data_IF_481391897038
#
_entry.id   IF_481391897038
#
_cell.length_a   1.000
_cell.length_b   1.000
_cell.length_c   1.000
_cell.angle_alpha   90.00
_cell.angle_beta   90.00
_cell.angle_gamma   90.00
#
_symmetry.space_group_name_H-M   'P 1'
#
loop_
_entity.id
_entity.type
_entity.pdbx_description
1 polymer ?
#
# COMPACT_ATOMS: atom_id res chain seq x y z
N UNK A 1 -34.57 67.81 -2.35
CA UNK A 1 -33.28 67.33 -2.51
C UNK A 1 -32.26 66.59 -1.49
N UNK A 2 -33.05 65.30 -1.07
CA UNK A 2 -32.42 65.00 0.19
C UNK A 2 -32.17 63.32 -0.20
N UNK A 3 -32.64 62.71 -1.46
CA UNK A 3 -32.43 60.96 -1.12
C UNK A 3 -31.31 61.03 -1.77
N UNK A 4 -30.12 61.68 -1.98
CA UNK A 4 -28.70 60.83 -2.77
C UNK A 4 -27.52 60.59 -1.70
N UNK A 5 -27.88 61.21 -0.29
CA UNK A 5 -26.40 60.91 0.74
C UNK A 5 -26.98 59.70 1.06
N UNK A 6 -28.00 59.28 1.37
CA UNK A 6 -27.74 57.57 1.77
C UNK A 6 -27.26 56.43 0.82
N UNK A 7 -27.55 56.09 -0.16
CA UNK A 7 -27.37 55.17 -1.18
C UNK A 7 -25.73 55.49 -1.32
N UNK A 8 -25.05 56.44 -1.11
CA UNK A 8 -23.52 56.74 -0.77
C UNK A 8 -22.84 55.98 0.02
N UNK A 9 -23.30 55.98 0.87
CA UNK A 9 -22.79 55.69 2.38
C UNK A 9 -23.05 53.84 2.40
N UNK A 10 -24.16 53.54 1.77
CA UNK A 10 -24.65 52.56 1.66
C UNK A 10 -23.19 51.70 1.36
N UNK A 11 -23.37 52.08 -0.32
CA UNK A 11 -22.20 51.38 -1.46
C UNK A 11 -21.03 51.60 -0.57
N UNK A 12 -20.87 52.39 -0.04
CA UNK A 12 -18.86 52.94 0.75
C UNK A 12 -19.04 51.57 1.71
N UNK A 13 -20.42 51.05 2.10
CA UNK A 13 -20.38 49.88 3.75
C UNK A 13 -20.22 48.29 2.97
N UNK A 14 -20.54 48.24 2.09
CA UNK A 14 -20.76 46.92 1.10
C UNK A 14 -19.29 46.79 0.83
N UNK A 15 -18.19 48.00 0.56
CA UNK A 15 -16.83 47.19 -0.09
C UNK A 15 -15.99 47.28 0.75
N UNK A 16 -16.54 47.31 2.15
CA UNK A 16 -15.14 46.74 3.14
C UNK A 16 -15.16 45.72 3.79
N UNK A 17 -16.29 44.58 3.87
CA UNK A 17 -16.56 43.43 4.20
C UNK A 17 -15.89 42.64 3.77
N UNK A 18 -15.26 42.37 2.39
CA UNK A 18 -14.63 41.58 1.46
C UNK A 18 -13.14 41.31 1.24
N UNK A 19 -12.61 42.33 2.48
CA UNK A 19 -10.63 42.23 2.83
C UNK A 19 -10.14 41.58 4.00
N UNK A 20 -11.15 40.51 4.42
CA UNK A 20 -10.85 39.27 5.50
C UNK A 20 -10.33 38.00 4.49
N UNK A 21 -9.71 38.27 3.55
CA UNK A 21 -9.17 36.92 3.25
C UNK A 21 -8.34 36.32 4.47
N UNK A 22 -8.35 35.52 4.92
CA UNK A 22 -7.46 34.47 5.30
C UNK A 22 -6.33 34.18 4.12
N UNK A 23 -4.96 34.69 4.59
CA UNK A 23 -4.08 34.20 3.82
C UNK A 23 -3.76 33.28 4.68
N UNK A 24 -4.29 31.93 4.85
CA UNK A 24 -3.04 30.58 5.18
C UNK A 24 -1.84 30.66 4.96
N UNK A 25 -0.96 31.31 5.51
CA UNK A 25 0.79 31.46 5.42
C UNK A 25 0.68 30.08 4.80
N UNK A 26 0.81 30.17 3.96
CA UNK A 26 1.33 28.50 3.39
C UNK A 26 3.07 28.34 3.71
N UNK A 27 3.57 28.27 4.51
CA UNK A 27 4.94 28.26 4.77
C UNK A 27 6.05 27.36 3.68
N UNK A 28 6.81 28.95 3.21
CA UNK A 28 7.61 28.02 2.01
C UNK A 28 8.45 27.23 2.38
N UNK A 29 8.94 26.31 1.83
CA UNK A 29 9.81 25.04 2.54
C UNK A 29 11.03 25.36 2.27
N UNK A 30 11.53 27.09 1.84
CA UNK A 30 13.08 27.45 2.02
C UNK A 30 12.90 27.70 3.55
N UNK A 31 11.87 27.64 4.53
CA UNK A 31 12.08 28.14 5.76
C UNK A 31 12.86 27.07 6.72
N UNK A 32 12.52 25.59 6.50
CA UNK A 32 13.14 24.98 7.30
C UNK A 32 14.63 24.20 7.11
N UNK A 33 15.33 23.71 8.28
CA UNK A 33 16.82 23.30 8.14
C UNK A 33 16.47 21.72 7.45
N UNK A 34 17.86 21.55 7.11
CA UNK A 34 17.79 20.17 6.67
C UNK A 34 17.76 19.12 8.14
N UNK A 35 17.89 19.61 9.21
CA UNK A 35 17.49 18.35 10.33
C UNK A 35 15.82 18.66 10.69
N UNK A 36 14.97 20.13 10.55
CA UNK A 36 14.17 19.96 10.64
C UNK A 36 12.80 19.16 9.77
N UNK A 37 13.79 19.15 8.55
CA UNK A 37 13.02 18.73 7.29
C UNK A 37 13.09 17.04 7.41
N UNK A 38 14.42 16.59 7.77
CA UNK A 38 14.21 15.19 8.03
C UNK A 38 13.55 14.77 9.26
N UNK A 39 13.36 15.32 10.24
CA UNK A 39 12.73 15.07 11.54
C UNK A 39 10.99 15.06 10.70
N UNK A 40 10.52 15.99 10.42
CA UNK A 40 9.44 15.88 9.43
C UNK A 40 9.25 14.74 8.53
N UNK A 41 9.73 14.22 7.67
CA UNK A 41 9.74 13.56 7.45
C UNK A 41 9.60 11.92 7.89
N UNK A 42 10.63 11.72 8.69
CA UNK A 42 10.81 10.68 9.84
C UNK A 42 9.16 10.53 10.51
N UNK A 43 9.43 11.18 11.02
CA UNK A 43 7.67 11.33 11.84
C UNK A 43 6.51 11.21 10.77
N UNK A 44 6.17 11.70 9.61
CA UNK A 44 5.73 11.33 8.85
C UNK A 44 5.66 9.99 8.13
N UNK A 45 6.71 9.57 7.77
CA UNK A 45 6.73 8.04 7.97
C UNK A 45 6.42 7.21 8.60
N UNK A 46 6.29 7.69 9.74
CA UNK A 46 6.18 6.55 11.07
C UNK A 46 4.74 6.63 11.22
N UNK A 47 4.46 7.61 10.94
CA UNK A 47 2.59 7.40 11.33
C UNK A 47 1.34 7.17 9.86
N UNK A 48 2.74 7.15 8.52
CA UNK A 48 2.13 6.29 8.18
C UNK A 48 1.74 4.93 8.06
N UNK A 49 3.06 4.46 8.55
CA UNK A 49 3.86 2.62 8.36
C UNK A 49 2.66 2.24 9.89
N UNK A 50 2.27 3.25 10.42
CA UNK A 50 1.22 2.76 11.86
C UNK A 50 0.05 2.64 11.43
N UNK A 51 -0.34 3.71 10.43
CA UNK A 51 -1.62 3.23 9.81
C UNK A 51 -2.00 2.18 8.93
N UNK A 52 -1.21 2.29 8.27
CA UNK A 52 -0.94 0.71 6.99
C UNK A 52 -0.60 -0.32 8.30
N UNK A 53 -0.11 -0.81 8.83
CA UNK A 53 -0.16 -2.13 9.61
C UNK A 53 -1.76 -1.83 9.95
N UNK A 54 -2.79 -0.74 10.64
CA UNK A 54 -3.68 -0.93 11.83
C UNK A 54 -5.16 -1.04 10.38
N UNK A 55 -4.59 -0.69 9.09
CA UNK A 55 -5.61 -1.15 8.03
C UNK A 55 -4.98 -2.22 7.21
N UNK A 56 -4.13 -3.25 7.76
CA UNK A 56 -3.63 -4.48 6.96
C UNK A 56 -4.42 -5.52 8.31
N UNK A 57 -3.94 -5.20 9.87
CA UNK A 57 -4.78 -6.26 10.83
C UNK A 57 -6.54 -5.93 10.87
N UNK A 58 -7.17 -4.58 10.60
CA UNK A 58 -8.33 -4.44 10.78
C UNK A 58 -8.97 -5.24 9.16
N UNK A 59 -7.68 -5.44 7.99
CA UNK A 59 -8.48 -6.30 6.93
C UNK A 59 -8.82 -7.66 7.04
N UNK A 60 -7.68 -8.23 7.75
CA UNK A 60 -8.07 -9.59 8.32
C UNK A 60 -9.21 -9.99 9.40
N UNK A 61 -9.06 -8.87 9.97
CA UNK A 61 -9.96 -9.23 11.40
C UNK A 61 -11.42 -9.13 10.60
N UNK A 62 -11.94 -8.15 9.82
CA UNK A 62 -13.17 -8.02 9.14
C UNK A 62 -13.76 -9.57 8.77
N UNK A 63 -12.70 -10.34 7.87
CA UNK A 63 -12.31 -11.94 7.59
C UNK A 63 -12.18 -12.75 8.47
N UNK A 64 -11.99 -12.65 9.66
CA UNK A 64 -12.04 -13.71 10.70
C UNK A 64 -10.86 -14.69 10.57
N UNK A 65 -9.88 -14.04 10.10
CA UNK A 65 -8.57 -14.48 9.76
C UNK A 65 -7.56 -14.00 10.77
N UNK A 66 -6.31 -15.10 11.63
CA UNK A 66 -5.53 -15.16 12.16
C UNK A 66 -4.34 -14.76 11.08
N UNK A 67 -3.59 -13.73 11.10
CA UNK A 67 -2.12 -13.83 10.11
C UNK A 67 -1.02 -14.20 10.84
N UNK A 68 -0.50 -14.49 10.15
CA UNK A 68 1.34 -14.58 11.03
C UNK A 68 2.31 -13.36 9.81
N UNK A 69 2.97 -12.49 11.07
CA UNK A 69 3.64 -11.31 10.38
C UNK A 69 5.05 -11.85 10.10
N UNK A 70 5.76 -11.51 9.59
CA UNK A 70 7.16 -10.89 9.38
C UNK A 70 7.86 -10.20 9.95
N UNK A 71 9.25 -10.09 10.08
CA UNK A 71 9.92 -8.95 10.76
C UNK A 71 9.77 -7.64 9.75
N UNK A 72 9.48 -7.93 8.59
CA UNK A 72 9.56 -6.60 7.52
C UNK A 72 8.03 -5.74 7.84
N UNK A 73 6.95 -6.84 8.37
CA UNK A 73 5.22 -6.23 8.69
C UNK A 73 4.76 -6.70 7.48
N UNK A 74 5.18 -8.08 6.74
CA UNK A 74 4.46 -8.39 5.77
C UNK A 74 3.64 -9.51 6.72
N UNK A 75 1.97 -9.73 6.45
CA UNK A 75 1.13 -10.39 7.10
C UNK A 75 0.76 -11.65 5.95
N UNK A 76 0.60 -12.99 6.99
CA UNK A 76 0.17 -13.71 5.51
C UNK A 76 -0.61 -14.73 6.19
N UNK A 77 -1.58 -15.73 5.36
CA UNK A 77 -2.64 -16.70 5.92
C UNK A 77 -2.61 -17.27 5.39
N UNK A 78 -2.24 -18.75 5.31
CA UNK A 78 -1.95 -19.98 4.46
C UNK A 78 -3.44 -20.71 4.77
N UNK A 79 -4.51 -20.17 3.97
CA UNK A 79 -6.13 -20.74 4.67
C UNK A 79 -6.30 -21.79 3.75
N UNK A 80 -5.21 -22.41 2.80
CA UNK A 80 -5.70 -23.55 2.53
C UNK A 80 -4.25 -24.60 2.04
N UNK A 81 -3.71 -25.72 3.35
CA UNK A 81 -2.20 -26.21 3.29
C UNK A 81 -2.38 -27.18 2.30
N UNK A 82 -1.14 -27.42 1.69
CA UNK A 82 -0.82 -28.56 0.95
C UNK A 82 -1.34 -29.51 1.45
N UNK A 83 -0.99 -30.79 0.83
CA UNK A 83 -1.07 -32.83 1.63
C UNK A 83 0.05 -32.54 2.08
N UNK A 84 0.03 -33.29 3.30
CA UNK A 84 1.32 -33.80 3.56
C UNK A 84 3.01 -34.30 2.46
N UNK A 85 3.81 -34.00 2.84
CA UNK A 85 4.88 -34.51 2.13
C UNK A 85 5.55 -33.08 0.83
N UNK A 86 4.65 -32.29 0.77
CA UNK A 86 4.91 -30.91 -0.52
C UNK A 86 6.21 -30.63 -0.24
N UNK A 87 6.98 -29.84 -1.29
CA UNK A 87 8.34 -29.10 -1.82
C UNK A 87 8.25 -27.89 -0.90
N UNK A 88 8.98 -27.67 0.27
CA UNK A 88 9.00 -26.45 0.77
C UNK A 88 9.56 -25.01 0.08
N UNK A 89 9.35 -24.32 0.03
CA UNK A 89 9.83 -22.98 -0.91
C UNK A 89 11.26 -22.69 0.06
N UNK A 90 12.41 -22.78 -1.01
CA UNK A 90 13.12 -22.19 -0.55
C UNK A 90 14.04 -20.67 -1.65
N UNK A 91 15.17 -20.08 -1.02
CA UNK A 91 15.74 -19.04 -1.62
C UNK A 91 16.12 -20.03 -2.62
N UNK A 92 16.03 -19.11 -4.42
CA UNK A 92 16.87 -19.77 -5.42
C UNK A 92 15.58 -20.93 -6.06
N UNK A 93 14.77 -20.66 -5.34
CA UNK A 93 13.66 -22.24 -6.22
C UNK A 93 12.86 -21.09 -7.28
N UNK A 94 12.48 -22.06 -8.51
CA UNK A 94 11.45 -21.88 -9.27
C UNK A 94 10.16 -22.17 -9.00
N UNK A 95 9.20 -21.26 -8.58
CA UNK A 95 7.59 -21.14 -8.43
C UNK A 95 6.89 -20.92 -9.75
N UNK A 96 5.99 -21.46 -9.87
CA UNK A 96 5.00 -21.52 -10.72
C UNK A 96 3.43 -21.18 -10.00
N UNK A 97 3.16 -19.93 -9.81
CA UNK A 97 1.83 -20.06 -8.95
C UNK A 97 0.56 -18.83 -9.98
N UNK A 98 0.01 -18.99 -9.74
CA UNK A 98 -1.81 -18.02 -10.01
C UNK A 98 -2.00 -17.36 -8.98
N UNK A 99 -1.98 -16.18 -8.91
CA UNK A 99 -2.32 -14.78 -8.13
C UNK A 99 -3.34 -14.50 -8.57
N UNK A 100 -4.10 -13.45 -7.71
CA UNK A 100 -5.03 -12.40 -8.26
C UNK A 100 -3.99 -11.12 -7.27
N UNK A 101 -3.73 -9.93 -7.63
CA UNK A 101 -3.45 -8.99 -6.77
C UNK A 101 -4.49 -7.75 -6.33
N UNK A 102 -4.34 -7.67 -5.75
CA UNK A 102 -5.58 -5.73 -5.15
C UNK A 102 -5.09 -5.18 -4.17
N UNK A 103 -6.14 -4.06 -4.35
CA UNK A 103 -5.67 -3.07 -3.06
C UNK A 103 -6.58 -3.33 -1.89
N UNK A 104 -5.79 -2.68 -0.84
CA UNK A 104 -6.56 -2.93 0.40
C UNK A 104 -8.64 -2.53 0.26
N UNK A 105 -8.73 -1.31 -0.90
CA UNK A 105 -10.15 -0.96 -0.97
C UNK A 105 -10.86 -2.57 -1.35
N UNK A 106 -10.36 -3.44 -2.14
CA UNK A 106 -10.59 -4.25 -3.01
C UNK A 106 -10.99 -4.22 -4.59
N UNK A 107 -10.00 -3.28 -5.29
CA UNK A 107 -9.67 -2.79 -6.48
C UNK A 107 -8.82 -3.97 -6.77
N UNK A 108 -9.00 -4.94 -7.96
CA UNK A 108 -8.37 -5.98 -8.56
C UNK A 108 -7.51 -4.65 -9.53
N UNK A 109 -6.03 -5.30 -9.76
CA UNK A 109 -5.25 -4.91 -10.71
C UNK A 109 -4.72 -5.67 -11.42
N UNK A 110 -3.94 -6.70 -10.76
CA UNK A 110 -3.98 -7.51 -11.38
C UNK A 110 -4.36 -9.60 -11.67
N UNK A 111 -4.36 -10.54 -12.49
CA UNK A 111 -4.60 -11.73 -12.03
C UNK A 111 -3.98 -12.53 -13.36
N UNK A 112 -3.56 -13.38 -13.10
CA UNK A 112 -3.17 -14.74 -13.92
C UNK A 112 -4.09 -15.65 -13.92
N UNK A 113 -5.41 -15.38 -13.86
CA UNK A 113 -6.13 -16.17 -14.27
C UNK A 113 -6.60 -15.70 -15.73
N UNK A 114 -6.50 -14.95 -16.56
CA UNK A 114 -6.22 -14.88 -17.81
C UNK A 114 -4.93 -14.91 -18.83
N UNK A 115 -4.19 -14.61 -17.83
CA UNK A 115 -2.74 -14.86 -18.56
C UNK A 115 -1.32 -15.98 -18.45
N UNK A 116 -2.22 -16.75 -17.69
CA UNK A 116 -1.88 -18.44 -17.10
C UNK A 116 -1.42 -18.00 -15.80
N UNK A 117 -0.90 -19.37 -15.13
CA UNK A 117 -0.02 -19.28 -14.49
C UNK A 117 1.70 -19.15 -14.88
N UNK A 118 2.10 -17.67 -13.51
CA UNK A 118 3.58 -17.09 -13.76
C UNK A 118 4.62 -18.19 -13.17
N UNK A 119 5.73 -18.22 -13.58
CA UNK A 119 6.63 -18.46 -13.40
C UNK A 119 8.01 -17.68 -12.65
N UNK A 120 8.60 -17.66 -11.75
CA UNK A 120 9.51 -16.87 -11.39
C UNK A 120 10.73 -17.45 -10.55
N UNK A 121 11.93 -16.86 -10.43
CA UNK A 121 12.61 -17.44 -9.01
C UNK A 121 12.89 -16.72 -7.78
N UNK A 122 12.69 -17.18 -6.91
CA UNK A 122 12.56 -17.00 -5.14
C UNK A 122 13.92 -15.86 -5.32
N UNK A 123 13.98 -15.03 -4.17
CA UNK A 123 15.70 -13.90 -4.58
C UNK A 123 15.94 -13.48 -6.03
N UNK A 124 15.30 -13.36 -6.85
CA UNK A 124 15.07 -12.62 -8.00
C UNK A 124 14.33 -11.42 -7.84
N UNK A 125 14.98 -10.22 -8.75
CA UNK A 125 13.78 -9.17 -8.73
C UNK A 125 12.50 -9.58 -9.45
N UNK A 126 12.19 -10.58 -10.09
CA UNK A 126 10.55 -10.65 -11.02
C UNK A 126 9.79 -10.58 -10.01
N UNK A 127 9.47 -10.60 -8.65
CA UNK A 127 8.07 -10.22 -7.81
C UNK A 127 8.76 -9.44 -6.71
N UNK A 128 7.87 -9.09 -6.11
CA UNK A 128 7.90 -7.70 -5.06
C UNK A 128 8.63 -8.45 -3.92
N UNK A 129 9.34 -7.88 -3.03
CA UNK A 129 10.36 -8.57 -1.86
C UNK A 129 9.83 -9.38 -0.67
N UNK A 130 8.47 -8.32 -0.24
CA UNK A 130 7.49 -8.97 0.30
C UNK A 130 6.78 -9.94 0.04
N UNK A 131 6.33 -9.99 -1.29
CA UNK A 131 5.71 -11.75 -1.80
C UNK A 131 7.18 -12.53 -1.60
N UNK A 132 8.25 -12.06 -1.83
CA UNK A 132 9.74 -13.74 -1.91
C UNK A 132 9.68 -13.76 -0.41
N UNK A 133 9.93 -12.92 0.75
CA UNK A 133 9.62 -13.22 1.87
C UNK A 133 8.45 -14.11 2.33
N UNK A 134 7.28 -13.97 2.07
CA UNK A 134 6.31 -14.76 2.61
C UNK A 134 6.25 -16.04 2.45
N UNK A 135 6.75 -16.42 0.92
CA UNK A 135 7.05 -17.51 0.04
C UNK A 135 7.70 -17.96 0.66
N UNK A 136 8.72 -18.15 1.50
CA UNK A 136 9.45 -18.93 2.47
C UNK A 136 9.07 -19.86 3.54
N UNK A 137 7.49 -19.68 3.70
CA UNK A 137 6.66 -20.13 5.02
C UNK A 137 5.64 -20.96 4.24
N UNK A 138 5.65 -21.26 2.92
CA UNK A 138 4.85 -21.64 1.84
C UNK A 138 5.34 -22.81 1.47
N UNK A 139 4.33 -23.77 0.82
CA UNK A 139 5.03 -25.56 0.13
C UNK A 139 4.19 -24.94 -1.11
N UNK A 140 4.73 -26.15 -2.13
CA UNK A 140 3.71 -26.67 -2.90
C UNK A 140 2.42 -27.00 -2.83
N UNK A 141 1.39 -26.50 -3.29
CA UNK A 141 -0.01 -26.86 -3.35
C UNK A 141 -0.32 -25.59 -2.69
N UNK A 142 0.13 -25.15 -1.26
CA UNK A 142 -0.70 -24.30 -0.29
C UNK A 142 -1.14 -22.86 -1.47
N UNK A 143 -2.45 -22.46 -0.76
CA UNK A 143 -3.17 -21.46 -1.08
C UNK A 143 -3.15 -20.22 -0.03
N UNK A 144 -2.83 -18.83 -0.09
CA UNK A 144 -1.97 -18.08 0.93
C UNK A 144 -2.74 -16.60 0.59
N UNK A 145 -3.12 -15.80 1.95
CA UNK A 145 -3.51 -14.44 1.53
C UNK A 145 -2.57 -14.15 2.06
N UNK A 146 -1.65 -12.76 0.81
CA UNK A 146 -0.44 -12.00 1.57
C UNK A 146 -0.95 -10.17 1.43
N UNK A 147 -0.42 -10.01 2.62
CA UNK A 147 -1.01 -8.24 2.72
C UNK A 147 0.58 -7.73 2.72
N UNK A 148 1.27 -7.52 1.72
CA UNK A 148 2.43 -6.50 1.70
C UNK A 148 2.43 -5.19 1.77
N UNK A 149 2.87 -4.74 2.94
CA UNK A 149 2.81 -2.77 2.93
C UNK A 149 3.81 -2.00 2.05
N UNK A 150 3.46 -1.13 1.59
CA UNK A 150 3.90 -0.27 0.56
C UNK A 150 5.55 -0.58 0.08
N UNK A 151 6.14 0.10 1.35
CA UNK A 151 7.46 0.03 1.71
C UNK A 151 8.28 -1.45 0.65
N UNK A 152 7.55 -2.82 0.86
CA UNK A 152 8.02 -3.68 0.59
C UNK A 152 6.96 -4.15 -0.95
N UNK A 153 6.57 -4.10 -1.41
CA UNK A 153 5.68 -3.84 -2.73
C UNK A 153 6.37 -2.64 -3.60
N UNK A 154 5.61 -2.16 -4.52
CA UNK A 154 5.95 -1.16 -5.00
C UNK A 154 6.78 0.48 -4.59
N UNK A 155 6.59 0.53 -3.21
CA UNK A 155 6.88 2.07 -2.99
C UNK A 155 6.39 3.11 -2.69
N UNK A 156 6.90 3.88 -2.99
CA UNK A 156 6.60 5.44 -3.41
C UNK A 156 6.01 6.00 -4.15
N UNK A 157 6.48 5.10 -5.55
CA UNK A 157 5.81 5.53 -7.05
C UNK A 157 4.93 4.53 -7.35
N UNK A 158 5.02 3.63 -6.98
CA UNK A 158 3.62 2.76 -7.28
C UNK A 158 4.12 1.64 -8.44
N UNK A 159 3.63 1.02 -9.16
CA UNK A 159 3.91 0.41 -10.46
C UNK A 159 3.45 1.51 -11.80
N UNK A 160 3.20 2.39 -11.98
CA UNK A 160 2.82 3.78 -12.40
C UNK A 160 1.78 3.30 -13.43
N UNK A 161 0.92 1.89 -13.03
CA UNK A 161 -0.70 1.61 -13.88
C UNK A 161 -1.27 1.34 -13.26
N UNK A 162 -1.36 0.48 -12.50
CA UNK A 162 -2.39 0.38 -11.74
C UNK A 162 -2.45 0.20 -10.34
N UNK A 163 -1.25 0.12 -9.60
CA UNK A 163 -0.67 0.26 -8.09
C UNK A 163 -0.50 1.74 -8.16
N UNK A 164 -1.13 2.20 -7.57
CA UNK A 164 -0.42 3.92 -6.66
C UNK A 164 0.61 3.80 -6.15
N UNK A 165 0.85 5.33 -5.79
CA UNK A 165 1.93 5.20 -4.91
C UNK A 165 1.29 4.86 -3.67
N UNK A 166 2.48 4.63 -2.70
CA UNK A 166 2.41 3.90 -1.21
C UNK A 166 0.85 3.13 -0.86
N UNK A 167 0.48 1.92 -2.16
CA UNK A 167 -0.32 1.53 -1.39
C UNK A 167 0.04 0.00 -1.04
N UNK A 168 -0.55 -0.60 0.16
CA UNK A 168 -0.70 -1.71 0.55
C UNK A 168 -1.48 -2.96 -0.39
N UNK A 169 -0.41 -4.01 -0.60
CA UNK A 169 -0.52 -4.87 -1.95
C UNK A 169 -1.30 -6.19 -1.66
N UNK A 170 -1.88 -6.89 -1.83
CA UNK A 170 -2.81 -8.16 -1.36
C UNK A 170 -2.81 -8.90 -2.57
N UNK A 171 -1.93 -10.13 -2.22
CA UNK A 171 -1.91 -11.37 -3.09
C UNK A 171 -2.87 -12.49 -2.41
N UNK A 172 -3.61 -13.01 -3.58
CA UNK A 172 -4.41 -14.27 -3.17
C UNK A 172 -3.58 -15.19 -4.27
N UNK A 173 -2.72 -15.94 -3.24
CA UNK A 173 -2.09 -16.38 -4.66
C UNK A 173 -2.00 -18.30 -4.20
N UNK A 174 -2.16 -19.06 -5.38
CA UNK A 174 -1.83 -20.98 -4.87
C UNK A 174 -0.23 -21.19 -5.71
N UNK A 175 -0.10 -22.21 -4.91
CA UNK A 175 1.62 -22.43 -5.58
C UNK A 175 1.01 -23.96 -6.51
N UNK A 176 1.45 -24.13 -7.46
CA UNK A 176 1.17 -24.81 -8.27
C UNK A 176 2.61 -25.91 -8.44
N UNK A 177 3.43 -25.13 -8.72
CA UNK A 177 4.97 -25.92 -8.86
C UNK A 177 6.27 -25.08 -7.98
N UNK A 178 7.26 -26.05 -7.46
CA UNK A 178 8.82 -25.91 -6.96
C UNK A 178 9.25 -26.51 -7.48
N UNK A 179 10.26 -25.76 -8.22
CA UNK A 179 11.36 -27.09 -8.49
C UNK A 179 12.60 -26.76 -8.25
N UNK A 180 13.82 -27.00 -7.98
CA UNK A 180 15.35 -26.84 -7.95
C UNK A 180 16.11 -25.97 -9.52
N UNK A 181 16.75 -25.50 -8.77
CA UNK A 181 17.65 -25.68 -10.32
C UNK A 181 18.23 -26.78 -10.77
#
# INVERSE_FOLDING_TARGET
MKLNCVNSILRVVSFLVFAFSCTEDVKDNSDYTTAELKTILENSNKVKTVREEQDIENYFKRRGLVPQKTGTGVHYVVYEKAKKDTVKIKHMNYVTAMFDISLIDGKLCYSTKETGPLEFQVGKADVESGLQEALEFMHQGDKALVLIPSHRAHGLLGDMEKIPSLATVIYDIKILKVSKE
#
